data_IF_364226505645
#
_entry.id   IF_364226505645
#
_cell.length_a   1.000
_cell.length_b   1.000
_cell.length_c   1.000
_cell.angle_alpha   90.00
_cell.angle_beta   90.00
_cell.angle_gamma   90.00
#
_symmetry.space_group_name_H-M   'P 1'
#
loop_
_entity.id
_entity.type
_entity.pdbx_description
1 polymer ?
#
# COMPACT_ATOMS: atom_id res chain seq x y z
N UNK A 1 14.18 -5.60 37.40
CA UNK A 1 14.18 -4.21 37.00
C UNK A 1 15.51 -4.42 36.37
N UNK A 2 16.07 -3.88 34.85
CA UNK A 2 17.05 -3.74 34.92
C UNK A 2 18.12 -4.17 33.40
N UNK A 3 17.21 -4.13 32.43
CA UNK A 3 17.76 -3.68 30.91
C UNK A 3 18.78 -4.73 30.40
N UNK A 4 18.74 -4.96 29.40
CA UNK A 4 20.10 -5.18 28.66
C UNK A 4 19.69 -5.38 26.96
N UNK A 5 18.04 -5.14 26.96
CA UNK A 5 17.88 -5.29 25.57
C UNK A 5 18.20 -4.02 24.23
N UNK A 6 18.95 -3.08 25.02
CA UNK A 6 19.61 -2.03 24.34
C UNK A 6 20.75 -1.66 24.09
N UNK A 7 21.82 -2.29 23.66
CA UNK A 7 23.38 -1.79 23.30
C UNK A 7 23.30 -2.80 22.22
N UNK A 8 23.93 -2.17 20.93
CA UNK A 8 24.72 -2.14 20.30
C UNK A 8 24.66 -2.92 19.11
N UNK A 9 23.68 -2.06 17.84
CA UNK A 9 23.84 -1.90 16.30
C UNK A 9 25.37 -1.44 16.45
N UNK A 10 26.22 -1.91 15.96
CA UNK A 10 27.42 -1.86 16.05
C UNK A 10 28.86 -2.35 14.90
N UNK A 11 28.53 -4.12 14.84
CA UNK A 11 29.73 -4.46 14.25
C UNK A 11 29.58 -6.04 13.82
N UNK A 12 28.04 -6.15 13.39
CA UNK A 12 28.03 -6.94 12.71
C UNK A 12 28.68 -7.73 11.28
N UNK A 13 29.66 -6.60 10.47
CA UNK A 13 30.17 -6.81 9.63
C UNK A 13 31.27 -7.73 9.78
N UNK A 14 31.92 -7.47 11.14
CA UNK A 14 33.39 -7.86 11.68
C UNK A 14 33.15 -9.35 12.09
N UNK A 15 32.53 -10.17 11.77
CA UNK A 15 31.74 -11.78 12.24
C UNK A 15 32.70 -12.35 11.16
N UNK A 16 33.76 -13.41 11.75
CA UNK A 16 34.67 -14.05 10.54
C UNK A 16 33.43 -14.63 9.78
N UNK A 17 32.35 -14.90 10.44
CA UNK A 17 31.64 -15.88 9.19
C UNK A 17 31.31 -14.96 8.05
N UNK A 18 30.66 -13.54 8.65
CA UNK A 18 29.95 -12.88 7.45
C UNK A 18 31.40 -12.89 6.79
N UNK A 19 32.47 -12.20 6.82
CA UNK A 19 33.30 -12.53 6.03
C UNK A 19 33.80 -13.78 5.33
N UNK A 20 33.52 -14.92 5.93
CA UNK A 20 33.94 -16.29 4.90
C UNK A 20 32.89 -16.41 4.22
N UNK A 21 31.71 -16.26 4.56
CA UNK A 21 30.51 -15.99 3.78
C UNK A 21 30.53 -15.54 2.16
N UNK A 22 30.93 -13.96 2.65
CA UNK A 22 31.49 -12.82 1.39
C UNK A 22 32.22 -13.44 0.65
N UNK A 23 33.33 -14.47 1.00
CA UNK A 23 34.17 -14.39 0.39
C UNK A 23 34.51 -15.45 -0.55
N UNK A 24 33.20 -16.72 0.16
CA UNK A 24 32.40 -17.85 -0.74
C UNK A 24 31.54 -17.42 -1.93
N UNK A 25 30.92 -16.03 -1.49
CA UNK A 25 30.12 -15.69 -2.64
C UNK A 25 30.88 -15.19 -3.56
N UNK A 26 31.95 -14.30 -3.42
CA UNK A 26 32.28 -13.44 -4.24
C UNK A 26 33.48 -14.62 -5.20
N UNK A 27 33.88 -15.50 -4.56
CA UNK A 27 34.59 -16.75 -5.20
C UNK A 27 33.47 -17.66 -6.20
N UNK A 28 32.26 -17.86 -5.64
CA UNK A 28 31.04 -18.20 -6.99
C UNK A 28 30.48 -17.29 -8.05
N UNK A 29 30.56 -15.98 -7.65
CA UNK A 29 30.52 -14.48 -8.55
C UNK A 29 31.58 -14.75 -9.57
N UNK A 30 32.88 -15.12 -8.89
CA UNK A 30 33.81 -15.34 -10.16
C UNK A 30 34.24 -16.59 -11.08
N UNK A 31 33.78 -17.52 -10.69
CA UNK A 31 32.87 -18.83 -11.31
C UNK A 31 32.21 -18.77 -12.68
N UNK A 32 31.31 -17.56 -12.36
CA UNK A 32 30.62 -17.46 -12.91
C UNK A 32 31.11 -17.15 -14.55
N UNK A 33 31.03 -17.69 -15.77
CA UNK A 33 31.89 -17.89 -17.39
C UNK A 33 31.64 -16.53 -17.90
N UNK A 34 30.92 -15.61 -17.68
CA UNK A 34 30.46 -13.94 -18.11
C UNK A 34 31.20 -13.41 -16.73
N UNK A 35 32.16 -12.24 -17.66
CA UNK A 35 32.27 -11.08 -16.41
C UNK A 35 31.05 -9.78 -16.22
N UNK A 36 30.80 -9.61 -15.00
CA UNK A 36 29.85 -8.28 -15.07
C UNK A 36 29.69 -7.21 -15.89
N UNK A 37 30.65 -7.18 -16.44
CA UNK A 37 30.56 -6.29 -17.67
C UNK A 37 30.08 -6.95 -19.01
N UNK A 38 30.14 -8.16 -19.55
CA UNK A 38 29.68 -8.72 -20.56
C UNK A 38 28.27 -9.15 -20.08
N UNK A 39 27.86 -9.58 -18.95
CA UNK A 39 26.68 -9.78 -18.67
C UNK A 39 26.04 -8.54 -18.72
N UNK A 40 26.32 -7.61 -18.20
CA UNK A 40 25.73 -5.88 -18.23
C UNK A 40 25.35 -5.60 -19.87
N UNK A 41 26.49 -5.82 -20.39
CA UNK A 41 26.00 -5.81 -21.96
C UNK A 41 25.53 -6.39 -22.64
N UNK A 42 25.22 -7.75 -22.34
CA UNK A 42 24.80 -8.80 -23.00
C UNK A 42 23.61 -9.22 -22.19
N UNK A 43 22.37 -8.26 -21.25
CA UNK A 43 21.72 -7.78 -20.85
C UNK A 43 20.75 -6.54 -21.42
N UNK A 44 21.71 -5.62 -21.48
CA UNK A 44 21.44 -4.65 -22.35
C UNK A 44 21.03 -4.55 -24.19
N UNK A 45 21.99 -5.59 -24.26
CA UNK A 45 21.41 -5.96 -25.66
C UNK A 45 20.64 -6.78 -26.08
N UNK A 46 20.19 -7.48 -25.03
CA UNK A 46 19.11 -8.61 -25.15
C UNK A 46 17.72 -8.11 -25.22
N UNK A 47 17.77 -6.62 -24.26
CA UNK A 47 16.86 -6.08 -23.65
C UNK A 47 16.06 -4.76 -25.07
N UNK A 48 17.17 -4.48 -25.66
CA UNK A 48 17.26 -3.32 -26.86
C UNK A 48 16.74 -4.67 -28.24
N UNK A 49 17.54 -6.00 -28.28
CA UNK A 49 17.00 -6.46 -29.75
C UNK A 49 16.17 -7.38 -29.34
N UNK A 50 15.00 -7.61 -28.07
CA UNK A 50 13.87 -8.36 -27.81
C UNK A 50 12.70 -7.01 -27.63
N UNK A 51 13.05 -5.66 -28.33
CA UNK A 51 12.43 -4.61 -27.97
C UNK A 51 11.64 -4.15 -26.69
N UNK A 52 12.53 -4.00 -26.05
CA UNK A 52 11.91 -4.37 -24.59
C UNK A 52 10.83 -5.38 -24.21
N UNK A 53 11.22 -6.82 -24.40
CA UNK A 53 10.58 -7.96 -23.88
C UNK A 53 8.96 -8.04 -23.94
N UNK A 54 7.85 -7.88 -24.39
CA UNK A 54 6.48 -7.61 -24.86
C UNK A 54 6.03 -8.48 -23.84
N UNK A 55 7.01 -9.60 -23.02
CA UNK A 55 6.03 -9.74 -21.53
C UNK A 55 6.84 -8.32 -19.92
N UNK A 56 8.01 -8.10 -20.28
CA UNK A 56 7.86 -7.33 -19.57
C UNK A 56 7.64 -5.63 -19.97
N UNK A 57 7.28 -5.21 -21.12
CA UNK A 57 6.51 -4.16 -21.07
C UNK A 57 5.23 -4.11 -20.20
N UNK A 58 5.83 -3.19 -19.06
CA UNK A 58 4.72 -2.77 -18.16
C UNK A 58 3.07 -2.39 -19.29
N UNK A 59 2.28 -3.58 -18.69
CA UNK A 59 1.06 -3.60 -19.11
C UNK A 59 0.14 -2.52 -18.71
N UNK A 60 0.36 -1.87 -18.06
CA UNK A 60 -0.30 -0.60 -17.31
C UNK A 60 -0.24 0.58 -18.82
N UNK A 61 0.35 0.58 -19.73
CA UNK A 61 0.36 1.81 -21.01
C UNK A 61 -0.81 1.07 -21.92
N UNK A 62 -1.24 -0.07 -21.98
CA UNK A 62 -2.45 -0.67 -22.68
C UNK A 62 -3.43 -1.29 -22.39
N UNK A 63 -3.50 -0.83 -20.63
CA UNK A 63 -4.70 -2.03 -20.15
C UNK A 63 -6.43 -0.65 -20.64
N UNK A 64 -6.95 -1.06 -20.99
CA UNK A 64 -8.23 -0.34 -20.90
C UNK A 64 -8.44 0.32 -19.26
N UNK A 65 -8.72 1.22 -18.91
CA UNK A 65 -8.96 1.92 -17.52
C UNK A 65 -9.72 1.49 -16.99
N UNK A 66 -10.13 0.13 -17.02
CA UNK A 66 -10.71 -1.03 -15.96
C UNK A 66 -10.11 -1.94 -15.18
N UNK A 67 -8.73 -1.83 -15.51
CA UNK A 67 -7.83 -2.91 -14.75
C UNK A 67 -6.83 -2.09 -13.69
N UNK A 68 -6.80 -0.92 -14.14
CA UNK A 68 -5.78 0.12 -13.82
C UNK A 68 -6.18 0.73 -12.19
N UNK A 69 -8.07 0.49 -12.52
CA UNK A 69 -8.54 1.41 -11.67
C UNK A 69 -9.20 0.59 -10.58
N UNK A 70 -9.08 -1.06 -10.48
CA UNK A 70 -9.95 -2.17 -9.65
C UNK A 70 -11.55 -1.45 -9.25
N UNK A 71 -12.32 -1.55 -10.87
CA UNK A 71 -13.84 -0.78 -10.56
C UNK A 71 -14.42 -1.56 -9.23
N UNK A 72 -14.41 -2.45 -8.91
CA UNK A 72 -14.94 -3.30 -7.57
C UNK A 72 -14.37 -2.42 -6.53
N UNK A 73 -12.88 -1.83 -6.58
CA UNK A 73 -12.60 -0.59 -5.04
C UNK A 73 -12.97 0.71 -5.55
N UNK A 74 -13.09 1.00 -6.16
CA UNK A 74 -14.32 2.29 -7.16
C UNK A 74 -15.71 2.43 -6.62
N UNK A 75 -16.19 0.76 -6.90
CA UNK A 75 -17.90 0.25 -6.37
C UNK A 75 -17.94 0.07 -5.45
N UNK A 76 -17.15 -0.29 -4.54
CA UNK A 76 -17.35 -0.37 -3.01
C UNK A 76 -17.01 1.11 -2.23
N UNK A 77 -15.81 1.82 -2.73
CA UNK A 77 -15.77 3.21 -2.24
C UNK A 77 -16.93 4.08 -2.05
N UNK A 78 -17.70 4.54 -3.41
CA UNK A 78 -19.11 4.36 -3.72
C UNK A 78 -20.47 4.37 -3.02
N UNK A 79 -19.85 3.01 -2.74
CA UNK A 79 -21.21 2.26 -2.03
C UNK A 79 -20.88 2.60 -0.31
N UNK A 80 -19.94 2.46 -0.22
CA UNK A 80 -19.54 2.81 0.87
C UNK A 80 -19.95 4.17 1.36
N UNK A 81 -19.61 5.36 0.93
CA UNK A 81 -19.74 6.80 0.56
C UNK A 81 -21.63 7.03 0.09
N UNK A 82 -22.05 6.27 0.31
CA UNK A 82 -23.75 6.20 0.06
C UNK A 82 -24.44 5.94 1.00
N UNK A 83 -23.56 5.04 1.39
CA UNK A 83 -24.29 4.38 2.76
C UNK A 83 -23.81 5.39 4.15
N UNK A 84 -22.68 5.93 4.05
CA UNK A 84 -22.20 6.77 5.26
C UNK A 84 -23.44 8.18 4.60
N UNK A 85 -23.40 8.75 3.86
CA UNK A 85 -24.27 9.89 3.46
C UNK A 85 -26.01 9.44 3.51
N UNK A 86 -25.82 8.53 3.52
CA UNK A 86 -27.68 8.06 3.55
C UNK A 86 -27.62 7.46 5.17
N UNK A 87 -26.77 7.13 5.93
CA UNK A 87 -27.11 7.05 7.88
C UNK A 87 -26.74 8.70 8.17
N UNK A 88 -25.82 9.39 7.88
CA UNK A 88 -26.00 10.68 8.28
C UNK A 88 -27.13 11.40 8.06
N UNK A 89 -28.04 11.87 6.79
CA UNK A 89 -28.86 12.35 6.22
C UNK A 89 -29.81 11.81 7.21
N UNK A 90 -29.89 10.41 7.39
CA UNK A 90 -31.31 10.00 8.14
C UNK A 90 -31.31 10.20 9.85
N UNK A 91 -29.76 10.20 10.48
CA UNK A 91 -29.63 10.34 11.70
C UNK A 91 -29.92 12.66 11.67
N UNK A 92 -29.58 13.17 10.67
CA UNK A 92 -29.59 14.24 10.85
C UNK A 92 -31.54 14.87 11.05
N UNK A 93 -32.21 13.84 9.74
CA UNK A 93 -33.55 14.01 9.79
C UNK A 93 -34.35 13.55 11.01
N UNK A 94 -34.05 12.75 11.57
CA UNK A 94 -34.25 11.96 13.01
C UNK A 94 -33.80 12.83 14.31
N UNK A 95 -32.28 13.39 14.52
CA UNK A 95 -32.49 14.81 15.16
C UNK A 95 -33.49 16.20 15.25
N UNK A 96 -33.35 16.34 13.74
CA UNK A 96 -34.62 17.18 13.81
C UNK A 96 -35.97 17.41 14.13
N UNK A 97 -36.20 15.87 13.87
CA UNK A 97 -37.53 15.57 14.30
C UNK A 97 -37.67 15.36 15.92
N UNK A 98 -36.46 15.25 16.69
CA UNK A 98 -36.89 14.67 18.14
C UNK A 98 -36.66 16.42 18.62
N UNK A 99 -35.84 17.06 18.43
CA UNK A 99 -35.74 18.61 18.61
C UNK A 99 -37.10 19.21 18.63
N UNK A 100 -37.56 18.89 17.23
CA UNK A 100 -39.16 19.41 17.10
C UNK A 100 -40.21 19.37 18.20
N UNK A 101 -40.02 17.72 18.36
CA UNK A 101 -41.05 17.22 19.35
C UNK A 101 -40.59 17.84 20.81
N UNK A 102 -39.43 17.76 20.94
CA UNK A 102 -39.52 18.40 22.19
C UNK A 102 -39.69 20.21 22.54
N UNK A 103 -39.36 20.61 21.40
CA UNK A 103 -39.86 22.02 21.41
C UNK A 103 -40.92 22.33 21.41
N UNK A 104 -41.94 21.37 20.79
CA UNK A 104 -43.48 21.26 21.01
C UNK A 104 -43.90 20.72 22.32
N UNK A 105 -43.42 19.85 22.78
CA UNK A 105 -44.03 19.37 24.53
C UNK A 105 -43.63 21.00 25.40
N UNK A 106 -42.03 21.60 25.05
CA UNK A 106 -41.79 22.64 26.65
C UNK A 106 -43.11 23.40 26.39
N UNK A 107 -43.59 24.11 24.91
CA UNK A 107 -43.90 25.11 24.43
C UNK A 107 -45.96 24.70 25.29
N UNK A 108 -46.28 23.31 24.86
CA UNK A 108 -47.62 22.87 25.51
C UNK A 108 -47.48 22.84 27.14
N UNK A 109 -46.41 22.24 27.97
CA UNK A 109 -46.42 22.30 29.35
C UNK A 109 -46.46 23.44 29.95
N UNK A 110 -45.77 24.41 28.96
CA UNK A 110 -45.72 26.02 29.44
C UNK A 110 -47.40 27.19 29.38
N UNK A 111 -48.49 26.08 28.27
CA UNK A 111 -49.20 26.56 28.55
C UNK A 111 -50.31 25.82 28.98
N UNK A 112 -50.21 24.67 30.08
CA UNK A 112 -51.00 24.30 31.21
C UNK A 112 -50.16 24.67 32.82
N UNK A 113 -49.40 25.07 32.73
CA UNK A 113 -49.07 26.15 33.92
C UNK A 113 -49.55 27.29 34.19
#
# INVERSE_FOLDING_TARGET
>A
MNNKYLVGTGNYWKTRQYKDSITELARLMQDQPMSGLETAVWWTEHVIRNQGAKHLRNPSADLPLYEYYLLDAIAFLVVVAIITLFIFGTVLKYLIRVVRLFSELEVFKKKLE
#
